data_IF_685918312788
#
_entry.id   IF_685918312788
#
_cell.length_a   1.000
_cell.length_b   1.000
_cell.length_c   1.000
_cell.angle_alpha   90.00
_cell.angle_beta   90.00
_cell.angle_gamma   90.00
#
_symmetry.space_group_name_H-M   'P 1'
#
loop_
_entity.id
_entity.type
_entity.pdbx_description
1 polymer ?
#
# COMPACT_ATOMS: atom_id res chain seq x y z
N UNK A 1 -5.29 -50.88 47.44
CA UNK A 1 -4.46 -51.59 47.14
C UNK A 1 -4.34 -52.18 45.56
N UNK A 2 -3.10 -52.06 45.32
CA UNK A 2 -2.50 -52.68 44.42
C UNK A 2 -1.89 -52.18 43.48
N UNK A 3 -0.85 -51.98 43.71
CA UNK A 3 0.70 -51.53 42.78
C UNK A 3 0.76 -51.80 41.24
N UNK A 4 0.95 -51.48 39.96
CA UNK A 4 1.48 -52.57 38.98
C UNK A 4 2.88 -52.27 39.14
N UNK A 5 3.18 -53.58 38.67
CA UNK A 5 5.02 -53.87 38.69
C UNK A 5 5.59 -53.17 37.80
N UNK A 6 7.25 -52.48 38.19
CA UNK A 6 8.11 -51.93 36.63
C UNK A 6 8.39 -53.29 36.20
N UNK A 7 8.71 -52.93 35.02
CA UNK A 7 8.95 -54.12 33.83
C UNK A 7 10.12 -53.25 33.16
N UNK A 8 11.54 -53.45 34.27
CA UNK A 8 12.72 -53.48 34.06
C UNK A 8 12.82 -54.00 32.30
N UNK A 9 13.27 -53.15 31.48
CA UNK A 9 13.26 -52.63 30.13
C UNK A 9 14.62 -52.12 29.35
N UNK A 10 15.70 -53.14 30.09
CA UNK A 10 17.60 -52.30 29.66
C UNK A 10 18.77 -53.05 29.77
N UNK A 11 17.90 -54.36 29.59
CA UNK A 11 18.85 -55.44 29.02
C UNK A 11 19.08 -56.21 27.53
N UNK A 12 18.62 -55.09 26.58
CA UNK A 12 18.73 -55.75 24.98
C UNK A 12 19.92 -54.75 24.26
N UNK A 13 19.83 -53.42 24.87
CA UNK A 13 20.73 -52.80 24.27
C UNK A 13 22.07 -52.60 24.27
N UNK A 14 22.33 -53.01 25.86
CA UNK A 14 24.18 -53.89 25.93
C UNK A 14 24.83 -55.04 25.21
N UNK A 15 23.92 -55.72 24.83
CA UNK A 15 24.55 -57.06 23.96
C UNK A 15 24.71 -56.77 22.33
N UNK A 16 23.59 -55.72 22.03
CA UNK A 16 23.73 -55.36 20.50
C UNK A 16 24.49 -54.47 19.96
N UNK A 17 24.89 -53.85 21.13
CA UNK A 17 26.30 -52.72 21.22
C UNK A 17 27.22 -53.43 20.91
N UNK A 18 27.57 -53.92 22.29
CA UNK A 18 28.94 -55.02 22.01
C UNK A 18 29.09 -56.36 20.67
N UNK A 19 28.02 -56.58 20.57
CA UNK A 19 27.88 -57.16 19.16
C UNK A 19 28.75 -56.43 17.48
N UNK A 20 27.51 -54.80 17.77
CA UNK A 20 28.56 -53.73 16.65
C UNK A 20 29.80 -53.62 17.40
N UNK A 21 29.81 -53.27 18.20
CA UNK A 21 31.78 -53.27 19.03
C UNK A 21 32.61 -53.64 18.39
N UNK A 22 31.93 -55.65 18.41
CA UNK A 22 33.34 -56.67 18.43
C UNK A 22 33.08 -57.00 16.71
N UNK A 23 32.43 -56.37 15.97
CA UNK A 23 32.73 -56.07 14.23
C UNK A 23 33.39 -54.61 13.92
N UNK A 24 34.29 -54.35 14.78
CA UNK A 24 34.51 -52.88 14.69
C UNK A 24 36.62 -53.27 14.52
N UNK A 25 37.26 -53.57 13.52
CA UNK A 25 38.93 -53.77 13.53
C UNK A 25 39.43 -53.62 15.24
N UNK A 26 39.83 -54.81 15.64
CA UNK A 26 40.41 -54.45 17.02
C UNK A 26 41.41 -53.90 17.11
N UNK A 27 42.70 -52.96 16.28
CA UNK A 27 43.56 -52.21 15.86
C UNK A 27 43.23 -50.82 16.04
N UNK A 28 42.14 -50.38 16.66
CA UNK A 28 42.49 -48.40 16.52
C UNK A 28 43.42 -48.31 18.37
N UNK A 29 44.64 -48.51 18.08
CA UNK A 29 45.22 -47.99 19.12
C UNK A 29 44.87 -46.56 19.28
N UNK A 30 44.80 -45.94 20.84
CA UNK A 30 44.75 -44.32 21.41
C UNK A 30 45.49 -43.83 20.61
N UNK A 31 45.96 -43.75 19.74
CA UNK A 31 46.80 -42.67 19.18
C UNK A 31 47.25 -41.77 18.17
N UNK A 32 46.81 -40.41 18.51
CA UNK A 32 46.70 -39.02 17.52
C UNK A 32 44.95 -38.96 17.33
N UNK A 33 44.16 -38.76 18.52
CA UNK A 33 42.95 -38.03 17.96
C UNK A 33 41.93 -38.69 17.86
N UNK A 34 42.29 -39.90 17.87
CA UNK A 34 40.82 -40.88 17.30
C UNK A 34 40.25 -41.09 18.47
N UNK A 35 38.92 -41.19 18.47
CA UNK A 35 38.09 -41.65 19.21
C UNK A 35 37.76 -43.05 19.68
N UNK A 36 37.83 -43.77 20.99
CA UNK A 36 37.54 -44.58 21.22
C UNK A 36 35.75 -45.45 20.62
N UNK A 37 35.57 -46.16 19.97
CA UNK A 37 34.46 -46.84 19.46
C UNK A 37 33.32 -46.80 20.56
N UNK A 38 33.44 -47.31 21.62
CA UNK A 38 32.60 -46.60 22.71
C UNK A 38 31.98 -45.28 23.09
N UNK A 39 32.78 -44.33 22.91
CA UNK A 39 32.66 -42.50 22.78
C UNK A 39 32.15 -42.19 21.68
N UNK A 40 32.81 -42.62 20.62
CA UNK A 40 32.00 -42.65 19.19
C UNK A 40 30.52 -42.85 19.30
N UNK A 41 30.22 -43.92 19.89
CA UNK A 41 28.69 -44.44 19.33
C UNK A 41 28.10 -43.65 20.55
N UNK A 42 28.42 -43.07 22.00
CA UNK A 42 27.39 -42.40 23.11
C UNK A 42 27.53 -41.46 22.57
N UNK A 43 28.63 -40.46 21.54
CA UNK A 43 28.38 -39.03 20.95
C UNK A 43 27.35 -38.74 20.13
N UNK A 44 27.02 -40.44 19.17
CA UNK A 44 25.92 -39.98 18.58
C UNK A 44 24.70 -40.37 19.31
N UNK A 45 24.62 -41.38 20.20
CA UNK A 45 23.36 -41.79 20.68
C UNK A 45 22.70 -40.06 21.32
N UNK A 46 23.66 -39.44 22.05
CA UNK A 46 23.35 -37.92 22.46
C UNK A 46 23.25 -36.63 21.93
N UNK A 47 23.58 -37.26 20.15
CA UNK A 47 23.06 -36.25 19.06
C UNK A 47 22.00 -35.52 19.31
N UNK A 48 21.98 -34.37 19.02
CA UNK A 48 20.51 -33.94 18.75
C UNK A 48 19.90 -33.79 17.51
N UNK A 49 20.47 -33.99 16.61
CA UNK A 49 20.42 -34.53 15.14
C UNK A 49 19.98 -35.94 15.24
N UNK A 50 18.63 -36.42 14.34
CA UNK A 50 18.09 -37.60 14.10
C UNK A 50 18.83 -38.54 12.66
N UNK A 51 19.50 -39.47 13.60
CA UNK A 51 20.41 -40.19 12.99
C UNK A 51 20.10 -41.52 12.62
N UNK A 52 20.38 -42.22 11.31
CA UNK A 52 19.58 -43.72 11.01
C UNK A 52 21.28 -44.18 10.15
N UNK A 53 21.66 -45.40 10.53
CA UNK A 53 22.11 -46.47 9.61
C UNK A 53 21.40 -47.39 8.88
N UNK A 54 21.16 -47.73 7.74
CA UNK A 54 20.99 -48.50 6.87
C UNK A 54 21.83 -49.25 6.41
N UNK A 55 21.61 -50.80 5.95
CA UNK A 55 22.25 -51.27 4.62
C UNK A 55 22.30 -50.49 3.06
N UNK A 56 23.10 -51.37 2.56
CA UNK A 56 23.17 -51.24 1.07
C UNK A 56 21.43 -51.20 0.38
N UNK A 57 20.25 -51.83 0.79
CA UNK A 57 19.06 -52.38 0.67
C UNK A 57 18.39 -51.09 1.05
N UNK A 58 18.39 -50.16 2.06
CA UNK A 58 18.27 -49.25 3.18
C UNK A 58 17.44 -49.97 4.01
N UNK A 59 17.49 -51.05 4.36
CA UNK A 59 16.89 -51.49 5.81
C UNK A 59 17.88 -50.76 7.13
N UNK A 60 16.97 -50.90 7.61
CA UNK A 60 17.72 -49.47 9.46
C UNK A 60 18.19 -50.89 9.78
N UNK A 61 19.35 -50.43 10.48
CA UNK A 61 20.58 -51.13 11.38
C UNK A 61 20.47 -50.64 12.49
N UNK A 62 20.72 -49.52 12.44
CA UNK A 62 20.62 -48.33 13.89
C UNK A 62 19.56 -46.93 13.96
N UNK A 63 19.54 -46.61 14.96
CA UNK A 63 18.89 -45.18 14.89
C UNK A 63 19.28 -45.00 16.67
N UNK A 64 19.05 -43.28 16.51
CA UNK A 64 19.15 -42.66 17.88
C UNK A 64 18.14 -42.32 18.34
N UNK A 65 18.46 -41.85 19.87
CA UNK A 65 16.87 -41.34 20.37
C UNK A 65 16.85 -40.08 19.92
N UNK A 66 17.38 -39.46 18.95
CA UNK A 66 16.44 -38.31 18.27
C UNK A 66 15.66 -38.17 17.05
N UNK A 67 15.37 -39.28 16.15
CA UNK A 67 15.59 -39.83 15.08
C UNK A 67 14.34 -40.45 15.76
N UNK A 68 13.89 -41.51 17.20
CA UNK A 68 12.67 -41.63 17.31
C UNK A 68 11.78 -40.70 18.13
N UNK A 69 12.34 -39.49 18.44
CA UNK A 69 11.78 -38.51 18.87
C UNK A 69 11.20 -38.01 17.63
N UNK A 70 12.13 -38.00 16.63
CA UNK A 70 11.68 -37.13 15.58
C UNK A 70 10.46 -37.73 15.04
N UNK A 71 10.13 -38.87 14.54
CA UNK A 71 9.85 -40.09 13.43
C UNK A 71 8.45 -40.63 14.27
N UNK A 72 8.81 -40.73 15.46
CA UNK A 72 7.85 -41.55 16.80
C UNK A 72 7.37 -42.67 16.70
N UNK A 73 8.46 -43.34 15.81
CA UNK A 73 8.58 -44.82 15.58
C UNK A 73 9.56 -45.21 17.00
N UNK A 74 9.35 -46.49 17.47
CA UNK A 74 10.40 -46.76 18.71
C UNK A 74 11.28 -47.14 17.72
N UNK A 75 12.56 -47.66 18.39
CA UNK A 75 14.42 -48.23 17.75
C UNK A 75 13.50 -49.77 17.67
N UNK A 76 13.07 -50.52 18.16
CA UNK A 76 12.58 -51.95 18.24
C UNK A 76 11.42 -52.28 16.64
N UNK A 77 10.79 -51.24 16.75
CA UNK A 77 9.68 -51.13 15.40
C UNK A 77 10.43 -50.89 14.05
N UNK A 78 11.38 -50.17 14.02
CA UNK A 78 11.90 -49.47 12.44
C UNK A 78 13.52 -50.52 12.66
N UNK A 79 13.74 -51.60 13.57
CA UNK A 79 14.80 -51.87 13.11
C UNK A 79 14.73 -53.33 11.87
N UNK A 80 15.29 -53.56 11.34
CA UNK A 80 15.40 -54.48 10.22
C UNK A 80 14.17 -54.26 8.67
N UNK A 81 13.60 -52.76 9.43
CA UNK A 81 12.38 -52.44 8.11
C UNK A 81 13.12 -51.65 7.18
N UNK A 82 12.39 -51.23 5.81
CA UNK A 82 13.05 -50.28 4.90
C UNK A 82 12.81 -48.86 5.28
N UNK A 83 13.81 -48.06 5.40
CA UNK A 83 13.70 -46.96 5.64
C UNK A 83 12.68 -45.88 4.67
N UNK A 84 11.80 -46.50 3.92
CA UNK A 84 10.88 -46.41 3.00
C UNK A 84 9.35 -45.89 3.86
N UNK A 85 9.60 -46.77 4.90
CA UNK A 85 8.03 -46.67 5.79
C UNK A 85 8.02 -45.09 6.78
N UNK A 86 9.23 -44.10 6.13
CA UNK A 86 8.70 -42.89 6.59
C UNK A 86 8.40 -42.44 5.24
N UNK A 87 8.20 -42.79 4.26
CA UNK A 87 7.97 -41.63 2.72
C UNK A 87 6.15 -41.74 3.24
N UNK A 88 6.09 -40.54 2.91
CA UNK A 88 4.85 -40.06 2.54
C UNK A 88 3.95 -40.22 1.44
N UNK A 89 4.95 -40.64 0.39
CA UNK A 89 4.27 -40.65 -0.82
C UNK A 89 3.83 -39.31 -2.00
N UNK A 90 4.18 -38.49 -1.10
CA UNK A 90 4.09 -37.09 -1.71
C UNK A 90 4.81 -36.42 -2.81
N UNK A 91 6.26 -36.80 -2.59
CA UNK A 91 7.21 -36.19 -3.09
C UNK A 91 7.72 -37.25 -4.44
N UNK A 92 7.95 -36.58 -5.31
CA UNK A 92 7.93 -36.64 -6.64
C UNK A 92 8.81 -37.69 -6.95
N UNK A 93 8.70 -38.37 -7.83
CA UNK A 93 9.88 -39.69 -8.26
C UNK A 93 11.06 -39.81 -8.58
N UNK A 94 11.14 -38.01 -9.39
CA UNK A 94 12.34 -37.49 -10.00
C UNK A 94 13.43 -37.72 -8.58
N UNK A 95 13.02 -36.93 -7.55
CA UNK A 95 13.68 -36.37 -6.49
C UNK A 95 14.67 -38.37 -5.99
N UNK A 96 13.45 -38.87 -5.40
CA UNK A 96 14.34 -40.49 -5.55
C UNK A 96 15.20 -41.11 -6.26
N UNK A 97 14.91 -40.59 -7.48
CA UNK A 97 15.80 -41.24 -8.65
C UNK A 97 17.06 -40.09 -8.29
N UNK A 98 17.24 -39.23 -8.21
CA UNK A 98 17.91 -38.16 -7.89
C UNK A 98 19.10 -38.80 -6.90
N UNK A 99 18.32 -38.76 -5.90
CA UNK A 99 19.01 -39.30 -4.59
C UNK A 99 19.63 -40.86 -4.63
N UNK A 100 19.33 -41.78 -5.18
CA UNK A 100 19.41 -43.21 -5.65
C UNK A 100 20.55 -43.02 -6.72
N UNK A 101 20.86 -42.07 -7.56
CA UNK A 101 21.87 -42.15 -8.43
C UNK A 101 22.85 -41.44 -8.04
N UNK A 102 22.55 -40.10 -6.98
CA UNK A 102 23.63 -40.09 -6.14
C UNK A 102 24.82 -40.59 -5.11
N UNK A 103 23.88 -41.59 -4.48
CA UNK A 103 24.46 -42.27 -3.34
C UNK A 103 25.09 -43.73 -4.04
N UNK A 104 24.82 -44.05 -5.22
CA UNK A 104 24.89 -44.98 -6.11
C UNK A 104 26.26 -45.45 -6.38
N UNK A 105 26.92 -43.34 -6.92
CA UNK A 105 27.86 -43.18 -7.00
C UNK A 105 28.72 -42.34 -6.13
N UNK A 106 28.20 -43.43 -4.90
CA UNK A 106 29.26 -42.65 -4.12
C UNK A 106 29.51 -41.36 -3.32
N UNK A 107 28.46 -40.55 -3.50
CA UNK A 107 28.01 -39.24 -3.33
C UNK A 107 27.14 -38.84 -2.47
N UNK A 108 27.43 -38.05 -1.50
CA UNK A 108 26.49 -37.70 -0.63
C UNK A 108 25.36 -37.11 -1.41
N UNK A 109 24.04 -37.24 -0.89
CA UNK A 109 22.92 -36.94 -1.45
C UNK A 109 22.49 -35.79 -0.04
N UNK A 110 21.61 -34.45 -0.90
CA UNK A 110 21.10 -33.71 0.51
C UNK A 110 19.74 -33.45 -0.69
N UNK A 111 18.85 -33.34 0.17
CA UNK A 111 17.49 -32.73 -0.19
C UNK A 111 16.37 -32.68 0.47
N UNK A 112 15.02 -32.64 0.06
CA UNK A 112 13.78 -32.52 1.35
C UNK A 112 13.08 -33.64 0.52
N UNK A 113 12.39 -34.50 1.46
CA UNK A 113 11.36 -35.29 1.08
C UNK A 113 10.62 -35.23 2.41
N UNK A 114 8.63 -35.37 1.87
CA UNK A 114 7.74 -35.39 2.92
C UNK A 114 7.90 -36.82 3.36
N UNK A 115 8.00 -37.31 4.80
CA UNK A 115 7.86 -37.91 5.33
C UNK A 115 6.91 -37.82 6.43
N UNK A 116 6.39 -38.97 6.91
CA UNK A 116 5.43 -39.16 7.88
C UNK A 116 5.72 -39.79 9.07
N UNK A 117 5.27 -39.19 10.48
CA UNK A 117 5.60 -39.98 11.77
C UNK A 117 4.93 -41.19 11.76
N UNK A 118 4.78 -41.79 12.92
CA UNK A 118 4.17 -43.13 13.58
C UNK A 118 2.63 -42.54 13.32
N UNK A 119 2.64 -41.74 13.83
CA UNK A 119 0.67 -41.28 14.09
C UNK A 119 -0.01 -40.93 12.72
N UNK A 120 1.05 -40.91 11.67
CA UNK A 120 0.80 -40.69 10.72
C UNK A 120 0.50 -38.80 10.05
N UNK A 121 0.92 -38.04 10.76
CA UNK A 121 1.23 -36.60 10.40
C UNK A 121 2.75 -36.38 9.63
N UNK A 122 1.78 -36.18 8.07
CA UNK A 122 3.10 -35.44 7.54
C UNK A 122 4.58 -34.43 8.10
N UNK A 123 5.60 -34.57 7.55
CA UNK A 123 6.58 -33.44 8.15
C UNK A 123 7.57 -33.20 7.18
N UNK A 124 8.16 -31.78 6.44
CA UNK A 124 9.36 -31.97 5.90
C UNK A 124 10.70 -32.18 6.50
N UNK A 125 11.22 -33.22 5.96
CA UNK A 125 12.76 -33.66 6.38
C UNK A 125 13.10 -32.87 5.39
N UNK A 126 14.25 -32.53 5.83
CA UNK A 126 15.83 -31.93 4.94
C UNK A 126 16.29 -33.44 5.69
N UNK A 127 17.07 -34.01 3.94
CA UNK A 127 18.10 -35.36 4.81
C UNK A 127 19.10 -35.31 4.39
N UNK A 128 20.04 -35.78 4.61
CA UNK A 128 21.75 -36.13 4.26
C UNK A 128 21.66 -37.35 3.99
N UNK A 129 22.40 -37.80 3.22
CA UNK A 129 22.49 -39.62 2.87
C UNK A 129 23.80 -39.55 2.66
N UNK A 130 24.92 -39.87 2.96
CA UNK A 130 25.98 -40.29 3.25
C UNK A 130 26.38 -41.52 3.13
N UNK A 131 26.77 -42.28 1.56
CA UNK A 131 27.46 -43.35 1.53
C UNK A 131 29.16 -43.84 2.45
N UNK A 132 28.75 -45.27 3.36
CA UNK A 132 29.93 -45.55 4.26
C UNK A 132 30.54 -46.93 2.93
N UNK A 133 31.67 -46.18 2.69
CA UNK A 133 32.38 -47.46 2.01
C UNK A 133 33.20 -48.59 2.81
N UNK A 134 33.20 -49.48 2.11
CA UNK A 134 34.46 -50.54 3.24
C UNK A 134 36.04 -50.38 2.42
N UNK A 135 36.67 -51.32 3.12
CA UNK A 135 38.25 -50.92 2.64
C UNK A 135 38.74 -51.21 1.32
N UNK A 136 37.57 -51.69 0.49
CA UNK A 136 37.66 -52.27 -0.91
C UNK A 136 37.09 -50.96 -1.48
N UNK A 137 36.38 -49.96 -1.16
CA UNK A 137 35.82 -49.01 -1.99
C UNK A 137 34.18 -49.07 -2.40
N UNK A 138 33.86 -50.43 -1.85
CA UNK A 138 31.96 -50.89 -2.29
C UNK A 138 31.19 -50.11 -0.98
N UNK A 139 30.15 -49.76 -1.20
CA UNK A 139 29.04 -49.08 -0.30
C UNK A 139 28.74 -50.36 0.29
N UNK A 140 29.05 -50.40 2.12
CA UNK A 140 28.64 -50.96 3.10
C UNK A 140 27.31 -50.70 3.72
N UNK A 141 27.59 -49.15 4.24
CA UNK A 141 26.05 -48.74 4.85
C UNK A 141 25.73 -47.24 4.35
N UNK A 142 24.82 -46.99 4.80
CA UNK A 142 24.26 -45.53 4.41
C UNK A 142 24.43 -44.94 5.68
N UNK A 143 24.57 -43.80 5.94
CA UNK A 143 24.65 -42.67 6.95
C UNK A 143 23.38 -41.67 6.46
N UNK A 144 22.43 -41.54 7.53
CA UNK A 144 21.65 -40.54 7.03
C UNK A 144 21.34 -39.41 8.75
N UNK A 145 21.16 -38.32 8.31
CA UNK A 145 20.58 -37.05 9.16
C UNK A 145 19.37 -36.30 8.99
N UNK A 146 18.53 -36.34 9.23
CA UNK A 146 17.17 -35.87 9.61
C UNK A 146 17.08 -34.55 10.36
N UNK A 147 16.60 -33.90 9.54
CA UNK A 147 16.21 -32.57 10.57
C UNK A 147 14.62 -32.15 9.66
N UNK A 148 13.82 -31.93 10.70
CA UNK A 148 12.47 -31.36 10.40
C UNK A 148 12.49 -29.76 10.17
N UNK A 149 12.45 -29.44 8.99
CA UNK A 149 12.16 -28.49 8.72
C UNK A 149 10.91 -27.61 7.95
N UNK A 150 9.65 -28.03 8.95
CA UNK A 150 8.18 -27.89 8.92
C UNK A 150 7.97 -26.70 9.06
N UNK A 151 8.21 -26.48 10.09
CA UNK A 151 8.09 -24.95 10.93
C UNK A 151 9.28 -24.36 10.35
N UNK A 152 10.28 -24.85 10.09
CA UNK A 152 11.13 -23.64 9.24
C UNK A 152 10.62 -23.11 7.97
N UNK A 153 10.39 -24.31 6.92
CA UNK A 153 9.34 -24.04 5.94
C UNK A 153 8.21 -23.09 5.49
N UNK A 154 7.76 -23.39 7.10
CA UNK A 154 6.33 -22.27 6.79
C UNK A 154 6.13 -21.24 7.25
N UNK A 155 7.49 -20.70 8.04
CA UNK A 155 7.56 -19.43 8.66
C UNK A 155 7.90 -18.54 7.26
N UNK A 156 8.78 -19.28 6.43
CA UNK A 156 9.78 -18.49 5.51
C UNK A 156 8.73 -18.47 3.94
N UNK A 157 7.96 -19.28 4.32
CA UNK A 157 6.54 -19.17 3.56
C UNK A 157 5.47 -17.90 3.57
N UNK A 158 5.46 -18.16 4.74
CA UNK A 158 4.60 -17.22 5.61
C UNK A 158 5.06 -15.77 5.06
N UNK A 159 6.50 -15.30 5.49
CA UNK A 159 7.13 -13.83 5.64
C UNK A 159 7.19 -14.04 3.91
N UNK A 160 7.72 -14.89 2.62
CA UNK A 160 7.64 -14.52 1.55
C UNK A 160 6.25 -13.99 1.12
N UNK A 161 5.00 -14.92 1.69
CA UNK A 161 3.54 -14.29 1.18
C UNK A 161 3.24 -12.87 1.40
N UNK A 162 3.69 -13.15 2.97
CA UNK A 162 3.39 -11.19 3.30
C UNK A 162 4.34 -10.41 2.49
N UNK A 163 5.37 -10.16 2.52
CA UNK A 163 6.34 -9.55 1.62
C UNK A 163 5.26 -9.57 -0.07
N UNK A 164 5.46 -10.28 -0.70
CA UNK A 164 4.35 -10.45 -1.64
C UNK A 164 3.13 -9.74 -1.84
N UNK A 165 2.01 -9.83 -0.79
CA UNK A 165 1.05 -8.99 -0.43
C UNK A 165 1.50 -7.42 -0.19
N UNK A 166 2.29 -7.32 0.51
CA UNK A 166 2.39 -5.83 0.56
C UNK A 166 2.93 -5.02 -0.29
N UNK A 167 3.91 -5.92 -1.48
CA UNK A 167 4.29 -5.53 -2.86
C UNK A 167 2.97 -5.44 -3.31
N UNK A 168 1.69 -6.20 -3.59
CA UNK A 168 0.95 -6.14 -4.66
C UNK A 168 0.04 -4.92 -3.76
N UNK A 169 -0.10 -4.41 -2.31
CA UNK A 169 -0.99 -3.29 -2.26
C UNK A 169 -0.24 -2.21 -2.45
N UNK A 170 0.88 -2.11 -2.62
CA UNK A 170 2.13 -0.96 -2.00
C UNK A 170 1.53 -0.77 -4.05
N UNK A 171 1.40 -2.14 -5.26
CA UNK A 171 1.63 -1.63 -6.33
C UNK A 171 0.59 -1.40 -6.88
N UNK A 172 -0.62 -1.53 -6.40
CA UNK A 172 -2.00 -1.10 -6.64
C UNK A 172 -2.69 0.21 -6.12
N UNK A 173 -2.05 0.98 -5.67
CA UNK A 173 -1.88 2.23 -5.46
C UNK A 173 -1.93 3.18 -5.90
N UNK A 174 -2.93 4.37 -6.26
CA UNK A 174 -3.02 5.21 -7.14
C UNK A 174 -2.06 6.24 -6.81
N UNK A 175 -0.79 6.06 -6.13
CA UNK A 175 -0.07 6.98 -5.98
C UNK A 175 1.20 6.57 -5.87
N UNK A 176 2.32 7.11 -5.83
CA UNK A 176 3.59 6.97 -6.46
C UNK A 176 3.91 7.23 -4.75
N UNK A 177 4.55 5.93 -4.16
CA UNK A 177 5.45 5.78 -3.30
C UNK A 177 6.96 5.54 -3.60
N UNK A 178 7.83 6.04 -2.46
CA UNK A 178 9.28 5.93 -3.00
C UNK A 178 9.63 5.82 -1.13
N UNK A 179 10.41 4.64 -0.94
CA UNK A 179 11.29 5.00 0.14
C UNK A 179 12.70 5.33 -0.11
N UNK A 180 13.47 6.53 0.55
CA UNK A 180 14.67 7.38 -0.10
C UNK A 180 15.61 6.98 1.48
N UNK A 181 16.87 6.64 1.28
CA UNK A 181 17.75 6.68 2.16
C UNK A 181 18.29 8.02 2.15
N UNK A 182 19.71 8.28 3.47
CA UNK A 182 20.26 9.34 3.41
C UNK A 182 20.65 10.11 2.64
N UNK A 183 21.24 9.65 1.56
CA UNK A 183 22.23 9.57 0.04
C UNK A 183 20.75 10.25 -0.80
N UNK A 184 19.70 10.30 -0.62
CA UNK A 184 18.83 10.64 -1.75
C UNK A 184 18.87 9.48 -2.65
N UNK A 185 18.71 8.18 -2.27
CA UNK A 185 18.87 7.17 -2.94
C UNK A 185 17.54 6.17 -2.70
N UNK A 186 16.80 5.91 -3.83
CA UNK A 186 15.41 5.28 -4.07
C UNK A 186 15.81 4.05 -3.36
N UNK A 187 15.37 3.00 -2.66
CA UNK A 187 15.20 1.80 -2.06
C UNK A 187 14.30 1.04 -1.98
N UNK A 188 13.03 1.39 -2.73
CA UNK A 188 12.09 1.03 -2.75
C UNK A 188 10.80 2.02 -3.25
N UNK A 189 10.33 1.40 -4.61
CA UNK A 189 9.48 2.20 -5.24
C UNK A 189 8.34 0.75 -5.90
N UNK A 190 7.07 1.97 -6.25
CA UNK A 190 5.91 0.88 -6.44
C UNK A 190 5.74 1.38 -7.80
N UNK A 191 4.45 0.85 -8.87
CA UNK A 191 4.31 0.73 -10.02
C UNK A 191 3.75 1.95 -10.39
N UNK A 192 2.92 2.89 -9.39
CA UNK A 192 2.73 4.36 -9.77
C UNK A 192 4.10 5.24 -10.06
N UNK A 193 5.10 5.03 -8.90
CA UNK A 193 6.17 5.51 -8.96
C UNK A 193 7.30 5.10 -10.72
N UNK A 194 7.13 4.18 -10.68
CA UNK A 194 8.11 3.64 -12.12
C UNK A 194 7.20 4.05 -13.44
N UNK A 195 5.88 3.99 -12.80
CA UNK A 195 5.29 4.51 -14.25
C UNK A 195 5.69 6.70 -14.10
N UNK A 196 5.49 6.95 -13.19
CA UNK A 196 5.74 8.39 -13.17
C UNK A 196 7.60 8.96 -13.86
N UNK A 197 8.51 7.68 -13.29
CA UNK A 197 9.84 7.77 -13.70
C UNK A 197 9.52 7.83 -15.27
N UNK A 198 8.97 6.87 -15.66
CA UNK A 198 9.06 6.48 -17.31
C UNK A 198 8.19 8.23 -18.03
N UNK A 199 7.20 8.24 -17.51
CA UNK A 199 7.14 10.10 -17.73
C UNK A 199 7.63 10.84 -17.64
N UNK A 200 9.08 11.08 -16.61
CA UNK A 200 9.55 12.14 -16.94
C UNK A 200 10.87 11.69 -17.97
N UNK A 201 11.09 10.82 -18.70
CA UNK A 201 12.03 10.53 -19.01
C UNK A 201 13.11 9.70 -18.57
N UNK A 202 13.06 8.99 -17.15
CA UNK A 202 14.40 8.85 -16.53
C UNK A 202 14.59 9.92 -15.87
N UNK A 203 14.55 11.03 -15.55
CA UNK A 203 14.72 12.02 -14.90
C UNK A 203 13.88 11.71 -12.78
N UNK A 204 14.39 11.20 -12.09
CA UNK A 204 14.40 10.36 -10.87
C UNK A 204 13.34 11.74 -10.17
N UNK A 205 12.21 11.34 -9.81
CA UNK A 205 11.08 11.93 -9.54
C UNK A 205 11.38 12.33 -8.04
N UNK A 206 11.52 11.44 -7.37
CA UNK A 206 12.57 11.72 -6.09
C UNK A 206 13.27 13.30 -5.54
N UNK A 207 13.92 13.17 -6.74
CA UNK A 207 14.98 14.42 -6.55
C UNK A 207 14.24 15.47 -7.09
N UNK A 208 12.97 15.50 -8.12
CA UNK A 208 12.51 16.55 -8.96
C UNK A 208 11.69 17.42 -7.33
N UNK A 209 11.13 16.15 -6.52
CA UNK A 209 10.07 16.48 -5.35
C UNK A 209 11.21 17.23 -4.36
N UNK A 210 12.08 16.52 -4.05
CA UNK A 210 13.14 17.24 -2.65
C UNK A 210 13.76 18.61 -3.39
N UNK A 211 14.00 18.65 -4.67
CA UNK A 211 14.66 19.74 -4.50
C UNK A 211 13.55 21.03 -4.51
N UNK A 212 12.28 20.85 -4.82
CA UNK A 212 11.13 21.68 -4.92
C UNK A 212 11.05 22.19 -3.95
N UNK A 213 10.73 20.88 -3.08
CA UNK A 213 10.43 21.20 -1.58
C UNK A 213 11.30 21.98 -0.56
N UNK A 214 12.80 21.73 -1.12
CA UNK A 214 13.99 23.14 -0.75
C UNK A 214 13.88 24.14 -1.00
N UNK A 215 13.36 24.50 -2.42
CA UNK A 215 13.30 26.14 -3.07
C UNK A 215 11.85 26.71 -2.42
N UNK A 216 11.11 25.92 -1.76
CA UNK A 216 9.76 26.33 -1.06
C UNK A 216 10.41 26.90 0.79
N UNK A 217 11.74 26.23 1.04
CA UNK A 217 12.18 26.82 2.46
C UNK A 217 11.36 25.83 3.27
N UNK A 218 11.46 24.65 2.75
CA UNK A 218 11.43 22.60 4.00
C UNK A 218 12.86 22.23 4.18
N UNK A 219 13.24 22.30 5.14
CA UNK A 219 14.50 22.14 5.38
C UNK A 219 14.44 20.36 5.89
N UNK A 220 14.58 19.93 5.01
CA UNK A 220 14.59 18.57 5.33
C UNK A 220 15.51 17.76 6.19
N UNK A 221 16.66 18.48 6.26
CA UNK A 221 17.85 17.82 6.90
C UNK A 221 17.39 18.14 8.33
N UNK A 222 16.76 19.45 9.00
CA UNK A 222 16.41 19.61 10.02
C UNK A 222 15.09 19.07 10.57
N UNK A 223 14.38 18.76 9.58
CA UNK A 223 12.88 17.92 9.62
C UNK A 223 13.50 16.59 10.37
N UNK A 224 14.46 15.57 9.37
CA UNK A 224 14.93 14.32 9.76
C UNK A 224 15.25 14.16 11.24
N UNK A 225 16.56 15.27 11.56
CA UNK A 225 16.66 15.55 13.26
C UNK A 225 15.57 15.41 13.82
N UNK A 226 14.45 16.31 13.37
CA UNK A 226 13.27 16.17 14.87
C UNK A 226 12.73 15.31 14.68
N UNK A 227 12.55 14.40 13.50
CA UNK A 227 11.61 13.50 13.51
C UNK A 227 10.53 13.80 12.46
N UNK A 228 9.88 14.73 11.68
CA UNK A 228 9.18 15.51 11.44
C UNK A 228 8.89 15.62 10.23
N UNK A 229 7.50 14.95 9.77
CA UNK A 229 7.32 14.60 8.59
C UNK A 229 6.81 15.93 8.02
N UNK A 230 6.34 15.99 6.56
CA UNK A 230 5.66 16.89 5.92
C UNK A 230 4.07 16.64 5.46
N UNK A 231 3.40 17.18 4.81
CA UNK A 231 1.86 16.58 4.51
C UNK A 231 1.29 17.92 3.57
N UNK A 232 1.14 16.83 2.65
CA UNK A 232 0.50 17.71 1.46
C UNK A 232 0.63 18.58 0.65
N UNK A 233 2.40 18.87 0.57
CA UNK A 233 2.95 19.95 -0.16
C UNK A 233 2.26 19.86 -1.63
N UNK A 234 1.98 20.96 -2.37
CA UNK A 234 1.83 21.11 -3.53
C UNK A 234 2.68 21.28 -4.05
N UNK A 235 3.42 20.12 -4.93
CA UNK A 235 4.71 20.55 -6.08
C UNK A 235 4.34 20.88 -7.27
N UNK A 236 4.42 21.62 -8.39
CA UNK A 236 4.76 21.70 -9.52
C UNK A 236 5.89 21.45 -10.16
N UNK A 237 5.83 20.64 -11.34
CA UNK A 237 6.54 20.40 -12.21
C UNK A 237 6.26 20.59 -13.58
N UNK A 238 7.05 21.07 -14.38
CA UNK A 238 7.18 21.85 -15.27
C UNK A 238 7.66 20.97 -16.41
N UNK A 239 7.54 20.39 -17.74
CA UNK A 239 7.95 19.35 -18.61
C UNK A 239 8.54 19.73 -19.34
N UNK A 240 9.67 19.82 -19.84
CA UNK A 240 9.90 20.31 -21.01
C UNK A 240 9.49 19.66 -22.34
N UNK A 241 8.50 20.30 -23.10
CA UNK A 241 7.67 19.59 -24.13
C UNK A 241 6.65 19.16 -24.21
N UNK A 242 5.80 19.35 -22.42
CA UNK A 242 4.07 19.43 -22.23
C UNK A 242 4.03 20.78 -22.17
N UNK A 243 2.83 21.13 -23.17
CA UNK A 243 2.31 22.86 -22.55
C UNK A 243 1.48 23.16 -21.12
N UNK A 244 1.32 21.98 -20.29
CA UNK A 244 0.42 21.93 -19.02
C UNK A 244 1.64 21.46 -17.84
N UNK A 245 1.74 22.16 -16.74
CA UNK A 245 2.50 21.74 -15.62
C UNK A 245 1.86 20.52 -14.98
N UNK A 246 2.20 19.72 -13.96
CA UNK A 246 1.90 18.37 -13.53
C UNK A 246 1.87 18.82 -12.25
N UNK A 247 0.91 18.62 -11.38
CA UNK A 247 0.90 19.42 -9.98
C UNK A 247 0.83 17.70 -9.30
N UNK A 248 1.51 18.00 -8.20
CA UNK A 248 1.57 16.96 -7.18
C UNK A 248 1.41 17.18 -5.95
N UNK A 249 0.54 16.31 -5.00
CA UNK A 249 0.61 16.30 -3.32
C UNK A 249 1.77 15.71 -2.93
N UNK A 250 2.70 16.16 -1.89
CA UNK A 250 3.71 15.10 -1.94
C UNK A 250 3.43 15.36 -0.30
N UNK A 251 3.62 14.05 0.17
CA UNK A 251 4.21 14.02 1.75
C UNK A 251 5.08 13.52 1.71
N UNK A 252 5.72 13.43 3.47
CA UNK A 252 7.38 12.46 3.69
C UNK A 252 7.09 12.32 4.80
N UNK A 253 7.67 11.19 5.33
CA UNK A 253 7.18 10.97 6.68
C UNK A 253 8.82 10.14 7.02
N UNK A 254 9.34 10.34 7.87
CA UNK A 254 10.48 9.32 8.32
C UNK A 254 10.37 8.25 8.69
N UNK A 255 10.98 6.90 8.60
CA UNK A 255 10.80 5.88 8.98
C UNK A 255 12.33 5.30 9.69
N UNK A 256 13.04 5.01 11.07
CA UNK A 256 13.82 4.50 11.44
C UNK A 256 14.35 3.06 10.68
N UNK A 257 15.04 3.10 10.13
CA UNK A 257 15.35 1.51 9.45
C UNK A 257 16.40 1.33 10.89
N UNK A 258 15.39 0.33 12.22
CA UNK A 258 16.71 -0.60 12.64
C UNK A 258 17.13 -1.90 11.83
N UNK A 259 18.55 -1.33 11.53
CA UNK A 259 19.25 -2.68 11.06
C UNK A 259 19.33 -3.72 12.29
N UNK A 260 18.94 -4.91 12.66
CA UNK A 260 18.53 -5.62 13.51
C UNK A 260 19.50 -6.28 12.90
N UNK A 261 20.17 -6.86 11.99
CA UNK A 261 20.46 -8.24 11.58
C UNK A 261 22.05 -8.69 12.03
N UNK A 262 22.75 -7.80 12.44
CA UNK A 262 24.00 -8.06 12.96
C UNK A 262 24.61 -7.24 14.08
N UNK A 263 23.82 -6.39 15.02
CA UNK A 263 23.69 -6.03 16.17
C UNK A 263 23.58 -6.38 17.37
N UNK A 264 22.52 -7.93 17.42
CA UNK A 264 22.01 -8.70 18.52
C UNK A 264 23.50 -9.55 18.35
N UNK A 265 24.27 -9.89 17.58
CA UNK A 265 24.99 -10.85 18.17
C UNK A 265 26.26 -10.64 18.14
N UNK A 266 26.76 -9.33 17.61
CA UNK A 266 28.11 -8.48 17.88
C UNK A 266 28.50 -7.67 18.50
N UNK A 267 26.99 -7.06 19.59
CA UNK A 267 27.29 -6.27 20.35
C UNK A 267 27.42 -4.43 19.35
N UNK A 268 27.50 -4.90 18.27
CA UNK A 268 27.72 -3.30 17.54
C UNK A 268 26.23 -2.44 17.43
N UNK A 269 26.68 -0.98 18.09
CA UNK A 269 25.21 -0.64 18.01
C UNK A 269 24.79 -0.15 16.87
N UNK A 270 23.34 -0.18 16.82
CA UNK A 270 22.58 -0.72 15.92
C UNK A 270 22.83 0.89 14.83
N UNK A 271 23.10 0.52 13.74
CA UNK A 271 22.92 1.83 13.11
C UNK A 271 21.49 2.49 12.39
N UNK A 272 20.77 3.55 12.94
CA UNK A 272 19.58 3.99 12.69
C UNK A 272 19.87 4.77 11.23
N UNK A 273 19.41 4.38 10.76
CA UNK A 273 19.28 4.73 9.06
C UNK A 273 18.01 5.56 9.11
N UNK A 274 18.11 6.58 8.56
CA UNK A 274 16.84 7.36 8.43
C UNK A 274 16.58 7.46 7.29
N UNK A 275 15.19 6.82 6.23
CA UNK A 275 14.93 6.74 5.35
C UNK A 275 14.07 7.28 5.44
N UNK A 276 12.92 8.03 4.26
CA UNK A 276 12.31 8.99 3.99
C UNK A 276 11.49 8.70 3.38
N UNK A 277 10.17 7.86 3.91
CA UNK A 277 9.22 7.56 2.64
C UNK A 277 7.89 8.43 2.48
N UNK A 278 8.34 8.54 1.08
CA UNK A 278 8.02 9.92 0.05
C UNK A 278 6.24 9.34 0.07
N UNK A 279 5.32 9.92 -0.47
CA UNK A 279 3.88 9.48 -0.92
C UNK A 279 3.88 10.53 -2.30
N UNK A 280 3.34 10.59 -3.57
CA UNK A 280 3.02 11.76 -4.03
C UNK A 280 1.87 11.23 -5.03
N UNK A 281 1.13 12.31 -4.67
CA UNK A 281 -0.85 11.85 -5.01
C UNK A 281 -0.21 13.13 -6.50
N UNK A 282 -0.93 12.83 -7.78
CA UNK A 282 -1.16 13.86 -8.96
C UNK A 282 -2.23 14.15 -9.04
N UNK A 283 -2.22 15.30 -8.66
CA UNK A 283 -3.84 16.18 -8.52
C UNK A 283 -3.90 17.35 -9.67
N UNK A 284 -3.29 16.80 -10.82
CA UNK A 284 -3.25 18.02 -11.69
C UNK A 284 -5.04 18.28 -12.55
N UNK A 285 -5.73 17.00 -12.19
CA UNK A 285 -7.39 17.14 -12.63
C UNK A 285 -7.85 17.84 -11.81
N UNK A 286 -7.73 17.65 -11.10
CA UNK A 286 -8.76 18.02 -9.84
C UNK A 286 -8.22 19.75 -9.31
N UNK A 287 -6.97 20.30 -10.32
CA UNK A 287 -6.61 21.37 -10.17
C UNK A 287 -7.66 22.29 -11.27
N UNK A 288 -7.48 21.11 -12.62
CA UNK A 288 -7.91 21.98 -13.31
C UNK A 288 -9.65 21.93 -13.17
N UNK A 289 -10.04 21.04 -12.19
CA UNK A 289 -11.57 21.04 -12.17
C UNK A 289 -11.56 22.40 -11.45
N UNK A 290 -11.16 22.48 -10.28
CA UNK A 290 -11.29 23.65 -9.41
C UNK A 290 -10.87 25.03 -10.16
N UNK A 291 -10.70 25.16 -11.09
CA UNK A 291 -10.19 26.43 -11.80
C UNK A 291 -11.29 26.73 -12.61
N UNK A 292 -11.82 25.37 -13.12
CA UNK A 292 -12.62 25.67 -14.09
C UNK A 292 -14.04 25.84 -13.72
N UNK A 293 -14.25 25.48 -12.38
CA UNK A 293 -15.69 25.68 -11.53
C UNK A 293 -15.43 27.35 -11.36
N UNK A 294 -14.07 27.67 -10.22
CA UNK A 294 -13.98 29.25 -9.59
C UNK A 294 -14.04 29.89 -11.27
N UNK A 295 -13.66 30.15 -12.58
CA UNK A 295 -13.70 30.76 -13.55
C UNK A 295 -15.68 30.75 -13.87
N UNK A 296 -16.50 29.73 -14.20
CA UNK A 296 -17.63 29.37 -13.97
C UNK A 296 -18.34 30.41 -13.22
N UNK A 297 -17.92 29.96 -11.79
CA UNK A 297 -18.59 31.13 -10.89
C UNK A 297 -18.37 32.31 -10.82
N UNK A 298 -17.27 33.24 -11.61
CA UNK A 298 -16.69 34.41 -11.96
C UNK A 298 -17.77 34.94 -12.91
N UNK A 299 -17.57 33.94 -14.15
CA UNK A 299 -18.42 34.43 -15.52
C UNK A 299 -20.46 34.83 -14.78
N UNK A 300 -20.59 33.56 -13.71
CA UNK A 300 -22.09 33.69 -13.20
C UNK A 300 -22.64 35.14 -12.90
N UNK A 301 -21.38 35.09 -11.52
CA UNK A 301 -21.48 36.37 -11.07
C UNK A 301 -21.06 37.71 -11.26
N UNK A 302 -20.86 38.13 -12.88
CA UNK A 302 -20.72 38.75 -14.01
C UNK A 302 -21.68 38.96 -14.60
N UNK A 303 -22.41 37.80 -14.99
CA UNK A 303 -23.42 37.81 -15.84
C UNK A 303 -24.84 38.85 -14.70
N UNK A 304 -24.66 37.84 -13.52
CA UNK A 304 -25.83 38.77 -12.65
C UNK A 304 -25.60 39.88 -12.27
N UNK A 305 -24.38 40.58 -12.15
CA UNK A 305 -24.08 41.76 -12.41
C UNK A 305 -24.89 42.71 -13.21
N UNK A 306 -24.23 42.64 -14.63
CA UNK A 306 -24.52 43.06 -15.89
C UNK A 306 -25.93 42.70 -15.90
N UNK A 307 -27.06 41.64 -15.23
CA UNK A 307 -28.41 41.34 -15.74
C UNK A 307 -28.75 42.93 -14.98
N UNK A 308 -28.45 42.82 -13.12
CA UNK A 308 -29.04 44.38 -12.31
C UNK A 308 -28.62 45.40 -12.78
N UNK A 309 -27.14 45.63 -13.50
CA UNK A 309 -27.07 46.81 -14.39
C UNK A 309 -28.06 47.64 -15.14
N UNK A 310 -28.09 46.31 -16.05
CA UNK A 310 -29.43 46.67 -16.86
C UNK A 310 -30.57 46.91 -16.88
N UNK A 311 -31.18 46.11 -15.57
CA UNK A 311 -32.23 46.57 -15.05
C UNK A 311 -32.45 47.72 -14.56
N UNK A 312 -31.35 48.49 -13.81
CA UNK A 312 -31.69 49.88 -13.19
C UNK A 312 -31.24 50.87 -14.14
N UNK A 313 -30.50 50.70 -15.39
CA UNK A 313 -30.22 51.28 -16.58
C UNK A 313 -32.18 51.57 -17.01
N UNK A 314 -32.93 50.45 -17.53
CA UNK A 314 -33.94 50.18 -17.65
C UNK A 314 -35.15 51.23 -16.72
N UNK A 315 -35.14 50.83 -15.79
CA UNK A 315 -36.04 51.19 -14.45
C UNK A 315 -35.79 53.17 -14.34
N UNK A 316 -34.33 53.50 -14.97
CA UNK A 316 -33.77 54.59 -14.89
C UNK A 316 -34.33 55.60 -15.75
N UNK A 317 -34.53 54.86 -16.87
CA UNK A 317 -35.01 55.04 -18.23
C UNK A 317 -36.61 55.46 -18.22
N UNK A 318 -37.37 54.39 -17.75
CA UNK A 318 -38.78 54.77 -17.62
C UNK A 318 -39.49 55.74 -16.34
N UNK A 319 -38.53 56.03 -15.32
CA UNK A 319 -39.06 56.66 -14.46
C UNK A 319 -38.63 58.39 -15.19
N UNK A 320 -37.80 58.51 -16.09
CA UNK A 320 -37.41 59.96 -17.01
C UNK A 320 -38.54 60.21 -17.16
N UNK A 321 -39.46 59.00 -18.22
CA UNK A 321 -40.26 59.03 -19.52
C UNK A 321 -41.48 59.45 -18.36
N UNK A 322 -41.41 59.18 -17.73
CA UNK A 322 -42.42 59.15 -16.58
C UNK A 322 -43.18 60.63 -16.38
N UNK A 323 -41.83 61.51 -16.46
CA UNK A 323 -41.77 62.66 -15.47
C UNK A 323 -42.56 63.78 -16.10
N UNK A 324 -42.41 63.34 -18.06
CA UNK A 324 -43.43 64.26 -19.12
C UNK A 324 -44.75 64.09 -18.58
N UNK A 325 -45.25 63.11 -18.90
CA UNK A 325 -46.70 63.08 -18.76
C UNK A 325 -47.38 63.55 -16.84
N UNK A 326 -46.60 63.16 -15.95
CA UNK A 326 -46.34 63.92 -14.51
C UNK A 326 -46.45 65.32 -14.83
N UNK A 327 -45.56 65.96 -15.67
CA UNK A 327 -45.37 67.95 -15.21
C UNK A 327 -46.61 67.75 -16.59
N UNK A 328 -47.45 67.43 -17.24
CA UNK A 328 -48.48 67.76 -17.97
C UNK A 328 -49.69 67.66 -17.20
N UNK A 329 -49.38 66.72 -16.19
CA UNK A 329 -51.11 66.53 -15.89
C UNK A 329 -51.23 67.66 -14.81
N UNK A 330 -49.85 68.49 -14.08
CA UNK A 330 -49.43 68.61 -13.34
C UNK A 330 -50.22 71.01 -14.50
N UNK A 331 -49.56 70.51 -14.95
CA UNK A 331 -50.13 71.94 -15.83
C UNK A 331 -51.54 72.37 -16.88
N UNK A 332 -52.37 70.96 -16.71
CA UNK A 332 -53.75 70.52 -16.68
C UNK A 332 -54.15 70.89 -15.97
N UNK A 333 -54.07 70.70 -14.40
CA UNK A 333 -54.66 70.94 -13.25
C UNK A 333 -54.56 72.41 -12.67
N UNK A 334 -53.00 72.98 -13.33
CA UNK A 334 -52.99 74.46 -13.18
C UNK A 334 -53.89 75.29 -14.40
N UNK A 335 -54.06 74.72 -15.74
CA UNK A 335 -55.19 75.39 -16.75
C UNK A 335 -56.77 75.56 -15.76
N UNK A 336 -56.76 74.20 -15.21
CA UNK A 336 -58.69 74.43 -14.78
C UNK A 336 -58.39 75.13 -13.61
N UNK A 337 -57.71 75.30 -12.59
CA UNK A 337 -57.57 75.92 -11.58
C UNK A 337 -58.03 78.37 -11.93
N UNK A 338 -57.58 77.86 -13.34
CA UNK A 338 -57.39 79.02 -13.45
C UNK A 338 -58.37 79.93 -14.49
N UNK A 339 -59.39 79.00 -14.74
CA UNK A 339 -60.56 78.79 -15.48
C UNK A 339 -60.02 79.20 -17.19
N UNK A 340 -59.24 78.46 -17.35
CA UNK A 340 -58.74 78.16 -18.86
C UNK A 340 -60.27 77.41 -19.43
N UNK A 341 -59.56 77.78 -21.33
CA UNK A 341 -60.68 77.07 -21.77
C UNK A 341 -61.05 75.43 -21.72
N UNK A 342 -62.06 74.96 -22.12
CA UNK A 342 -62.09 73.53 -21.92
C UNK A 342 -61.68 72.30 -22.83
N UNK A 343 -61.72 73.20 -23.85
CA UNK A 343 -60.55 72.58 -25.11
C UNK A 343 -59.36 72.21 -25.39
N UNK A 344 -58.68 73.25 -24.54
CA UNK A 344 -57.04 73.32 -24.46
C UNK A 344 -56.63 72.00 -23.63
N UNK A 345 -57.52 72.14 -22.56
CA UNK A 345 -57.36 71.04 -21.15
C UNK A 345 -57.85 69.64 -21.54
N UNK A 346 -58.88 69.85 -22.47
CA UNK A 346 -58.58 68.45 -22.89
C UNK A 346 -57.74 67.62 -23.80
N UNK A 347 -57.59 68.32 -24.59
CA UNK A 347 -56.09 68.44 -25.43
C UNK A 347 -54.78 67.65 -24.68
N UNK A 348 -54.24 68.73 -23.66
CA UNK A 348 -53.24 68.64 -23.01
C UNK A 348 -53.90 67.75 -22.55
N UNK A 349 -54.83 66.74 -22.45
CA UNK A 349 -55.22 65.58 -21.12
C UNK A 349 -54.81 64.24 -21.98
N UNK A 350 -55.28 64.43 -23.18
CA UNK A 350 -55.49 63.45 -24.30
C UNK A 350 -53.50 63.14 -24.60
N UNK A 351 -53.05 63.93 -24.72
CA UNK A 351 -51.21 64.33 -24.96
C UNK A 351 -50.61 63.33 -23.36
N UNK A 352 -51.66 63.92 -21.92
CA UNK A 352 -51.41 63.09 -20.79
C UNK A 352 -50.88 61.60 -21.13
N UNK A 353 -52.27 61.23 -21.59
CA UNK A 353 -52.63 60.02 -21.78
C UNK A 353 -52.12 59.08 -22.79
N UNK A 354 -51.56 59.52 -24.00
CA UNK A 354 -50.83 58.61 -24.61
C UNK A 354 -49.14 58.91 -24.50
N UNK A 355 -48.80 59.89 -23.58
CA UNK A 355 -47.58 60.00 -23.06
C UNK A 355 -47.07 58.55 -22.04
N UNK A 356 -48.21 58.71 -21.46
CA UNK A 356 -48.60 57.65 -20.41
C UNK A 356 -48.07 56.37 -20.86
N UNK A 357 -49.28 55.87 -21.81
CA UNK A 357 -49.39 54.65 -22.16
C UNK A 357 -48.00 54.30 -22.88
N UNK A 358 -47.60 55.28 -23.58
CA UNK A 358 -46.01 54.98 -24.33
C UNK A 358 -45.12 54.58 -22.84
N UNK A 359 -44.85 55.51 -21.68
CA UNK A 359 -44.15 55.32 -20.81
C UNK A 359 -44.09 53.57 -20.48
N UNK A 360 -45.74 53.39 -19.99
CA UNK A 360 -45.80 52.05 -19.56
C UNK A 360 -45.50 51.44 -20.47
N UNK A 361 -45.57 51.64 -21.83
CA UNK A 361 -45.77 50.05 -22.76
C UNK A 361 -43.73 49.92 -22.91
N UNK A 362 -43.30 50.88 -22.73
CA UNK A 362 -41.75 50.70 -22.85
C UNK A 362 -41.14 50.00 -21.21
N UNK A 363 -41.76 50.46 -20.12
CA UNK A 363 -41.60 49.75 -18.91
C UNK A 363 -41.56 48.05 -18.95
N UNK A 364 -43.06 47.89 -19.74
CA UNK A 364 -43.08 46.55 -19.58
C UNK A 364 -42.20 45.77 -20.82
N UNK A 365 -41.66 46.19 -21.68
CA UNK A 365 -40.65 45.72 -22.43
C UNK A 365 -39.04 45.30 -22.19
N UNK A 366 -38.85 46.59 -21.06
CA UNK A 366 -37.67 46.91 -20.14
C UNK A 366 -37.81 45.45 -18.81
N UNK A 367 -39.02 45.09 -18.78
CA UNK A 367 -38.81 44.40 -17.36
C UNK A 367 -38.64 42.61 -18.26
N UNK A 368 -38.00 42.02 -17.77
CA UNK A 368 -37.75 40.11 -18.18
C UNK A 368 -39.35 39.65 -18.08
N UNK A 369 -39.46 38.62 -19.59
CA UNK A 369 -41.14 37.92 -19.58
C UNK A 369 -40.99 37.40 -18.10
N UNK A 370 -40.26 36.82 -17.44
CA UNK A 370 -40.48 35.88 -15.89
C UNK A 370 -41.31 36.53 -15.10
N UNK A 371 -41.16 38.01 -15.47
CA UNK A 371 -41.80 38.40 -14.25
C UNK A 371 -43.44 38.97 -14.77
N UNK A 372 -44.06 38.94 -15.83
CA UNK A 372 -45.03 39.13 -16.60
C UNK A 372 -45.76 38.03 -16.53
N UNK A 373 -45.28 36.68 -16.46
CA UNK A 373 -46.52 35.57 -16.09
C UNK A 373 -46.59 35.41 -14.65
N UNK A 374 -46.21 35.93 -13.63
CA UNK A 374 -46.84 35.54 -12.04
C UNK A 374 -47.75 36.79 -12.02
N UNK A 375 -48.87 35.85 -11.66
CA UNK A 375 -50.09 36.76 -11.01
C UNK A 375 -49.39 36.95 -9.48
N UNK A 376 -48.55 37.49 -9.26
CA UNK A 376 -48.06 38.09 -7.59
C UNK A 376 -48.72 39.63 -8.25
N UNK A 377 -49.10 40.22 -7.70
CA UNK A 377 -49.84 41.56 -7.25
C UNK A 377 -48.49 42.46 -6.76
N UNK A 378 -47.69 42.84 -7.91
CA UNK A 378 -46.46 43.51 -7.32
C UNK A 378 -46.95 44.62 -6.83
N UNK A 379 -46.78 44.91 -5.43
CA UNK A 379 -47.31 45.90 -4.64
C UNK A 379 -46.51 47.67 -5.23
N UNK A 380 -47.06 47.57 -6.21
CA UNK A 380 -46.12 49.24 -6.38
C UNK A 380 -45.52 49.88 -5.67
N UNK A 381 -46.49 50.33 -4.76
CA UNK A 381 -46.05 51.03 -3.08
C UNK A 381 -44.62 50.73 -2.50
N UNK A 382 -44.54 49.15 -2.68
CA UNK A 382 -43.17 48.21 -2.02
C UNK A 382 -41.92 48.46 -3.29
N UNK A 383 -42.39 48.85 -4.37
CA UNK A 383 -41.32 49.10 -4.99
C UNK A 383 -40.45 50.13 -5.03
N UNK A 384 -41.69 51.41 -4.92
CA UNK A 384 -41.40 52.80 -5.13
C UNK A 384 -40.56 52.91 -3.82
N UNK A 385 -40.89 52.49 -2.79
CA UNK A 385 -40.23 52.75 -1.37
C UNK A 385 -38.68 51.96 -1.68
N UNK A 386 -38.90 51.27 -1.64
CA UNK A 386 -37.25 50.26 -1.65
C UNK A 386 -36.27 51.00 -3.07
N UNK A 387 -37.00 51.92 -3.81
CA UNK A 387 -36.03 53.26 -4.80
C UNK A 387 -35.79 54.16 -4.74
N UNK A 388 -36.99 54.37 -3.49
CA UNK A 388 -37.09 55.72 -2.67
C UNK A 388 -35.74 55.75 -1.60
N UNK A 389 -35.71 54.64 -0.70
CA UNK A 389 -34.95 54.12 0.00
C UNK A 389 -33.06 53.71 -0.47
N UNK A 390 -33.36 53.26 -1.70
CA UNK A 390 -31.69 53.42 -2.43
C UNK A 390 -31.43 54.88 -3.34
N UNK A 391 -32.64 55.69 -3.39
CA UNK A 391 -31.80 57.09 -3.86
C UNK A 391 -31.85 58.19 -2.47
N UNK A 392 -32.12 57.71 -1.35
CA UNK A 392 -31.67 58.32 0.31
C UNK A 392 -30.03 57.87 0.90
N UNK A 393 -30.37 56.90 0.69
CA UNK A 393 -28.40 56.55 0.54
C UNK A 393 -27.59 56.46 0.24
N UNK A 394 -27.69 57.38 -0.89
CA UNK A 394 -26.50 58.23 -1.46
C UNK A 394 -26.50 60.00 -1.76
N UNK A 395 -26.98 60.58 -0.32
CA UNK A 395 -27.00 61.77 -0.22
C UNK A 395 -26.48 61.75 1.02
#
# INVERSE_FOLDING_TARGET
MSQPSSKSGTRGSAAQVDELLAALPANATLDQGVLSPPLFFEIVQQSPLAISVTDNKANILYVNPAFEALTGYDKDEVLGENESLLSHKETPAEVYQALWSAIKDKRTWRGNLVNRRSNGDAYLAELNISPVLNEQGDISYFLGIHRDITELNALEKQVHHQKALIESVLDSAPVAVALIDAENKVILDNQAYKKLLGDLHGQEPASLFLDTLQQEGIDLKTMCRDGRGFNAVEVRLDKAGRNEPRWFSVSGTWVDELDNTAGSYFNHPARKRCCLLLVANEISVFKRQMEQARIHHLRASLAEQQRIQGMREALSGAIFQLQSPVNMIQAAAGMLERGSNPEKTRDVLEQVLTSGQRAMETLRRALPEELAEGETSVNLNVLLQEVLTLMTDDL
#
